data_IF_667760398938
#
_entry.id   IF_667760398938
#
_cell.length_a   1.000
_cell.length_b   1.000
_cell.length_c   1.000
_cell.angle_alpha   90.00
_cell.angle_beta   90.00
_cell.angle_gamma   90.00
#
_symmetry.space_group_name_H-M   'P 1'
#
loop_
_entity.id
_entity.type
_entity.pdbx_description
1 polymer ?
#
# COMPACT_ATOMS: atom_id res chain seq x y z
N UNK A 1 19.47 -0.49 -12.92
CA UNK A 1 18.43 -1.32 -13.32
C UNK A 1 17.86 -1.31 -14.65
N UNK A 2 17.28 -0.37 -15.41
CA UNK A 2 16.36 -0.87 -16.93
C UNK A 2 17.41 -1.90 -17.44
N UNK A 3 18.97 -0.82 -18.09
CA UNK A 3 19.93 -1.48 -18.50
C UNK A 3 20.29 -3.25 -18.51
N UNK A 4 20.11 -3.43 -17.02
CA UNK A 4 20.15 -5.39 -16.57
C UNK A 4 19.21 -5.64 -17.30
N UNK A 5 18.20 -4.88 -16.90
CA UNK A 5 16.67 -5.98 -17.28
C UNK A 5 16.70 -6.15 -19.06
N UNK A 6 17.26 -4.59 -19.81
CA UNK A 6 17.74 -4.90 -21.55
C UNK A 6 18.24 -6.10 -21.72
N UNK A 7 19.73 -6.46 -21.14
CA UNK A 7 20.03 -7.58 -21.29
C UNK A 7 19.60 -8.97 -20.83
N UNK A 8 19.01 -8.62 -19.97
CA UNK A 8 18.17 -9.91 -19.38
C UNK A 8 16.79 -10.13 -20.23
N UNK A 9 15.92 -9.64 -20.40
CA UNK A 9 15.05 -9.46 -21.66
C UNK A 9 15.76 -10.20 -22.66
N UNK A 10 16.88 -9.83 -23.44
CA UNK A 10 17.50 -10.10 -24.81
C UNK A 10 17.93 -11.62 -24.68
N UNK A 11 18.27 -11.82 -23.22
CA UNK A 11 19.03 -13.21 -23.37
C UNK A 11 17.66 -13.85 -23.15
N UNK A 12 17.12 -13.77 -21.97
CA UNK A 12 15.37 -14.49 -22.19
C UNK A 12 14.73 -14.65 -23.62
N UNK A 13 15.07 -14.08 -24.18
CA UNK A 13 14.18 -14.06 -25.77
C UNK A 13 14.53 -15.05 -26.25
N UNK A 14 16.28 -15.51 -26.29
CA UNK A 14 16.54 -16.65 -26.63
C UNK A 14 16.23 -17.88 -26.04
N UNK A 15 15.76 -18.07 -25.36
CA UNK A 15 15.57 -19.16 -24.67
C UNK A 15 14.64 -19.22 -23.47
N UNK A 16 13.23 -19.11 -23.54
CA UNK A 16 11.72 -18.63 -22.77
C UNK A 16 11.84 -19.53 -22.21
N UNK A 17 11.67 -19.63 -20.48
CA UNK A 17 11.52 -20.46 -19.43
C UNK A 17 10.28 -20.28 -19.00
N UNK A 18 9.88 -20.53 -17.39
CA UNK A 18 8.86 -20.99 -16.82
C UNK A 18 8.53 -19.24 -16.02
N UNK A 19 9.86 -18.51 -16.27
CA UNK A 19 9.70 -17.58 -15.06
C UNK A 19 8.90 -15.96 -15.40
N UNK A 20 8.92 -14.98 -14.48
CA UNK A 20 8.21 -13.77 -14.95
C UNK A 20 8.61 -13.17 -15.80
N UNK A 21 10.18 -12.97 -16.50
CA UNK A 21 10.02 -12.44 -17.26
C UNK A 21 10.06 -12.81 -18.55
N UNK A 22 10.32 -14.01 -18.99
CA UNK A 22 9.10 -14.72 -20.26
C UNK A 22 7.82 -14.79 -20.31
N UNK A 23 7.55 -14.67 -19.36
CA UNK A 23 5.45 -14.81 -19.51
C UNK A 23 5.72 -13.30 -20.01
N UNK A 24 6.46 -12.07 -19.13
CA UNK A 24 5.95 -10.26 -19.65
C UNK A 24 6.67 -10.41 -20.92
N UNK A 25 7.67 -11.21 -21.93
CA UNK A 25 7.57 -11.45 -23.13
C UNK A 25 6.61 -11.77 -24.04
N UNK A 26 6.35 -13.21 -23.21
CA UNK A 26 4.94 -13.61 -23.99
C UNK A 26 3.78 -12.68 -24.49
N UNK A 27 3.75 -11.80 -23.01
CA UNK A 27 2.35 -10.96 -22.86
C UNK A 27 2.63 -9.75 -23.81
N UNK A 28 3.94 -8.92 -24.48
CA UNK A 28 4.23 -8.45 -25.36
C UNK A 28 4.01 -9.11 -26.72
N UNK A 29 4.55 -10.08 -26.89
CA UNK A 29 4.59 -11.05 -28.59
C UNK A 29 2.90 -11.26 -28.83
N UNK A 30 2.07 -11.19 -28.01
CA UNK A 30 0.41 -10.96 -28.05
C UNK A 30 -0.16 -9.83 -28.16
N UNK A 31 0.87 -8.20 -28.22
CA UNK A 31 0.30 -7.45 -28.66
C UNK A 31 -0.41 -6.28 -28.25
N UNK A 32 -1.32 -6.65 -27.78
CA UNK A 32 -2.72 -6.06 -27.44
C UNK A 32 -2.32 -6.13 -25.75
N UNK A 33 -1.44 -6.46 -25.19
CA UNK A 33 -1.17 -6.11 -23.79
C UNK A 33 -0.01 -5.46 -23.16
N UNK A 34 1.19 -5.56 -23.89
CA UNK A 34 2.16 -4.41 -23.27
C UNK A 34 3.46 -4.05 -24.68
N UNK A 35 3.53 -3.12 -24.68
CA UNK A 35 5.12 -3.12 -25.68
C UNK A 35 6.49 -3.20 -25.22
N UNK A 36 7.12 -2.97 -25.47
CA UNK A 36 8.49 -3.35 -25.75
C UNK A 36 9.43 -2.55 -24.45
N UNK A 37 9.00 -1.05 -24.26
CA UNK A 37 9.63 -0.22 -23.73
C UNK A 37 8.46 -0.48 -22.42
N UNK A 38 7.69 -1.16 -22.08
CA UNK A 38 6.53 -1.25 -21.22
C UNK A 38 6.89 -2.40 -20.15
N UNK A 39 7.37 -3.23 -21.28
CA UNK A 39 7.51 -4.81 -20.40
C UNK A 39 8.84 -4.36 -19.42
N UNK A 40 9.87 -3.52 -19.89
CA UNK A 40 11.07 -3.27 -18.60
C UNK A 40 10.58 -2.13 -17.67
N UNK A 41 9.58 -1.75 -17.72
CA UNK A 41 8.85 -1.16 -17.08
C UNK A 41 8.32 -1.56 -15.88
N UNK A 42 7.64 -2.56 -16.26
CA UNK A 42 6.63 -3.34 -15.35
C UNK A 42 7.68 -4.65 -14.47
N UNK A 43 8.79 -5.09 -15.20
CA UNK A 43 9.65 -6.21 -14.65
C UNK A 43 10.15 -5.04 -13.38
N UNK A 44 10.67 -4.17 -13.82
CA UNK A 44 10.98 -2.80 -12.66
C UNK A 44 10.30 -2.54 -11.20
N UNK A 45 8.80 -2.43 -11.89
CA UNK A 45 7.55 -2.41 -11.46
C UNK A 45 8.02 -3.63 -10.32
N UNK A 46 7.29 -4.53 -10.46
CA UNK A 46 7.12 -5.89 -10.11
C UNK A 46 8.27 -6.31 -8.83
N UNK A 47 9.00 -5.89 -9.04
CA UNK A 47 10.45 -6.56 -8.18
C UNK A 47 10.63 -4.66 -7.14
N UNK A 48 10.59 -3.48 -7.34
CA UNK A 48 10.18 -2.70 -6.81
C UNK A 48 9.08 -2.92 -5.57
N UNK A 49 8.14 -2.89 -6.33
CA UNK A 49 6.65 -3.21 -5.08
C UNK A 49 6.42 -4.18 -3.93
N UNK A 50 7.72 -5.60 -4.47
CA UNK A 50 7.76 -6.75 -4.03
C UNK A 50 8.83 -6.85 -3.16
N UNK A 51 9.84 -6.05 -3.17
CA UNK A 51 11.35 -6.02 -2.61
C UNK A 51 10.88 -5.38 -1.36
N UNK A 52 10.51 -4.14 -1.05
CA UNK A 52 10.45 -2.59 -0.56
C UNK A 52 9.46 -3.11 0.34
N UNK A 53 8.74 -3.09 0.10
CA UNK A 53 7.51 -4.07 1.17
C UNK A 53 7.54 -5.00 2.20
N UNK A 54 8.12 -6.34 1.28
CA UNK A 54 8.58 -7.60 2.36
C UNK A 54 9.85 -7.41 3.35
N UNK A 55 10.66 -6.25 2.78
CA UNK A 55 11.51 -5.99 3.69
C UNK A 55 11.16 -5.41 4.72
N UNK A 56 9.67 -4.19 4.67
CA UNK A 56 9.79 -3.83 5.38
C UNK A 56 9.13 -4.54 6.66
N UNK A 57 8.33 -5.22 6.07
CA UNK A 57 7.69 -6.45 7.28
C UNK A 57 8.99 -7.33 7.79
N UNK A 58 9.59 -8.20 7.03
CA UNK A 58 10.10 -9.10 7.84
C UNK A 58 11.13 -7.80 9.01
N UNK A 59 11.74 -6.56 8.56
CA UNK A 59 12.40 -5.79 9.48
C UNK A 59 11.39 -5.44 10.92
N UNK A 60 10.28 -4.43 10.46
CA UNK A 60 9.36 -4.50 11.60
C UNK A 60 9.02 -5.52 12.38
N UNK A 61 8.82 -6.61 11.70
CA UNK A 61 8.06 -7.09 12.50
C UNK A 61 9.02 -8.46 13.44
N UNK A 62 10.39 -8.43 12.60
CA UNK A 62 11.19 -9.18 13.60
C UNK A 62 11.96 -8.25 14.64
N UNK A 63 11.94 -6.85 14.77
CA UNK A 63 11.67 -6.01 15.89
C UNK A 63 10.59 -6.62 16.92
N UNK A 64 9.50 -6.13 16.30
CA UNK A 64 7.88 -6.37 17.20
C UNK A 64 8.20 -7.59 17.54
N UNK A 65 8.43 -9.23 17.64
CA UNK A 65 9.20 -9.94 17.80
C UNK A 65 9.85 -9.89 19.12
N UNK A 66 11.16 -9.27 18.62
CA UNK A 66 12.39 -9.49 19.77
C UNK A 66 11.64 -8.58 20.93
N UNK A 67 10.70 -7.72 20.75
CA UNK A 67 10.25 -6.44 21.67
C UNK A 67 9.25 -7.11 22.57
N UNK A 68 8.68 -8.19 22.36
CA UNK A 68 7.85 -8.98 22.84
C UNK A 68 7.90 -10.36 23.33
N UNK A 69 9.00 -11.15 24.02
CA UNK A 69 8.89 -11.70 24.44
C UNK A 69 8.42 -12.97 24.45
N UNK A 70 7.67 -12.42 25.23
CA UNK A 70 6.08 -13.35 25.58
C UNK A 70 5.44 -13.67 24.66
N UNK A 71 5.24 -13.31 23.46
CA UNK A 71 4.61 -13.65 21.82
C UNK A 71 5.48 -14.19 21.34
N UNK A 72 6.97 -13.83 21.05
CA UNK A 72 7.92 -14.68 20.69
C UNK A 72 7.63 -16.43 21.59
N UNK A 73 7.64 -16.37 22.71
CA UNK A 73 7.67 -17.90 23.32
C UNK A 73 5.93 -18.69 22.83
N UNK A 74 5.33 -17.61 22.95
CA UNK A 74 3.83 -18.25 22.36
C UNK A 74 3.81 -19.11 20.98
N UNK A 75 4.14 -18.27 20.10
CA UNK A 75 4.55 -18.64 18.83
C UNK A 75 5.73 -20.06 18.67
N UNK A 76 6.67 -20.49 19.67
CA UNK A 76 7.27 -20.97 20.12
C UNK A 76 6.80 -22.80 20.54
N UNK A 77 5.73 -22.58 21.20
CA UNK A 77 4.90 -23.20 21.65
C UNK A 77 3.98 -24.08 20.77
N UNK A 78 3.26 -23.11 19.99
CA UNK A 78 2.62 -23.11 18.82
C UNK A 78 2.84 -22.91 17.28
N UNK A 79 3.23 -24.00 16.65
CA UNK A 79 3.77 -23.20 15.28
C UNK A 79 2.67 -22.56 14.68
N UNK A 80 0.96 -23.27 14.48
CA UNK A 80 -0.10 -22.97 13.78
C UNK A 80 -0.14 -21.72 14.26
N UNK A 81 0.60 -20.36 15.32
CA UNK A 81 0.18 -19.34 15.43
C UNK A 81 1.49 -18.39 14.61
N UNK A 82 1.80 -19.09 13.11
CA UNK A 82 2.49 -18.22 12.45
C UNK A 82 2.23 -17.34 11.54
N UNK A 83 0.67 -17.79 10.80
CA UNK A 83 -0.52 -16.88 10.49
C UNK A 83 -0.91 -15.94 11.10
N UNK A 84 -1.43 -15.98 11.74
CA UNK A 84 -1.83 -14.88 13.13
C UNK A 84 -0.74 -14.03 13.21
N UNK A 85 0.65 -14.14 13.52
CA UNK A 85 1.93 -13.80 13.82
C UNK A 85 2.30 -12.69 13.03
N UNK A 86 1.98 -13.07 11.25
CA UNK A 86 2.55 -12.86 10.21
C UNK A 86 1.58 -11.43 10.40
N UNK A 87 0.29 -11.66 9.99
CA UNK A 87 -1.43 -10.69 10.44
C UNK A 87 -0.97 -10.07 11.66
N UNK A 88 -0.37 -10.08 12.88
CA UNK A 88 0.09 -9.33 14.14
C UNK A 88 0.92 -7.97 13.49
N UNK A 89 2.09 -8.53 12.80
CA UNK A 89 3.29 -8.10 12.15
C UNK A 89 2.59 -6.40 11.42
N UNK A 90 1.73 -6.85 10.57
CA UNK A 90 1.44 -6.47 9.30
C UNK A 90 0.48 -5.02 10.27
N UNK A 91 -0.10 -5.55 10.83
CA UNK A 91 -0.78 -4.64 11.73
C UNK A 91 -0.32 -3.75 12.81
N UNK A 92 0.45 -4.33 13.55
CA UNK A 92 1.27 -3.18 14.75
C UNK A 92 1.77 -2.51 13.83
N UNK A 93 2.93 -2.78 12.94
CA UNK A 93 3.88 -1.93 12.51
C UNK A 93 3.59 -2.07 10.74
N UNK A 94 2.71 -1.50 9.83
CA UNK A 94 2.67 -1.72 8.71
C UNK A 94 3.60 -0.63 7.67
N UNK A 95 4.27 -1.52 6.68
CA UNK A 95 5.25 -1.22 5.90
C UNK A 95 4.82 0.12 5.41
N UNK A 96 3.54 0.04 4.44
CA UNK A 96 3.19 0.81 3.62
C UNK A 96 2.69 2.44 4.17
N UNK A 97 2.81 3.30 4.31
CA UNK A 97 2.18 4.45 5.38
C UNK A 97 1.34 5.00 4.63
N UNK A 98 0.88 5.20 3.10
CA UNK A 98 -0.16 5.98 2.29
C UNK A 98 -0.24 5.41 1.42
N UNK A 99 -1.17 5.18 0.59
CA UNK A 99 -1.11 5.27 -1.10
C UNK A 99 -1.59 6.63 -1.28
N UNK A 100 -1.95 7.01 -2.68
CA UNK A 100 -3.25 7.77 -3.06
C UNK A 100 -3.56 7.36 -4.37
N UNK A 101 -4.56 8.30 -4.79
CA UNK A 101 -5.93 8.03 -5.75
C UNK A 101 -5.89 9.66 -6.02
N UNK A 102 -6.18 9.16 -7.62
CA UNK A 102 -6.76 10.70 -8.40
C UNK A 102 -8.33 10.85 -8.60
N UNK A 103 -8.96 11.81 -8.25
CA UNK A 103 -10.22 11.62 -8.82
C UNK A 103 -10.34 11.64 -9.82
N UNK A 104 -10.88 11.18 -10.85
CA UNK A 104 -11.41 11.65 -12.55
C UNK A 104 -12.44 12.33 -12.34
N UNK A 105 -13.56 12.13 -11.84
CA UNK A 105 -14.87 13.45 -11.39
C UNK A 105 -14.69 13.69 -10.11
N UNK A 106 -15.66 14.98 -9.90
CA UNK A 106 -16.08 15.17 -8.95
C UNK A 106 -16.88 13.87 -7.64
N UNK A 107 -16.40 14.03 -6.36
CA UNK A 107 -17.09 13.01 -5.58
C UNK A 107 -16.87 13.53 -4.15
N UNK A 108 -18.24 13.17 -3.42
CA UNK A 108 -18.53 13.40 -2.13
C UNK A 108 -17.91 12.37 -0.90
N UNK A 109 -17.04 13.36 0.03
CA UNK A 109 -16.29 12.41 0.88
C UNK A 109 -16.39 12.56 2.04
N UNK A 110 -17.42 12.47 3.01
CA UNK A 110 -17.34 12.42 4.52
C UNK A 110 -18.24 14.02 4.06
N UNK A 111 -19.37 14.02 3.45
CA UNK A 111 -19.80 15.25 3.22
C UNK A 111 -19.29 16.25 3.02
N UNK A 112 -17.58 16.36 2.16
CA UNK A 112 -16.78 17.21 1.44
C UNK A 112 -17.01 17.16 0.02
N UNK A 113 -17.23 18.07 -0.50
CA UNK A 113 -17.17 17.28 -2.21
C UNK A 113 -15.92 18.13 -2.58
N UNK A 114 -15.06 17.39 -3.47
CA UNK A 114 -14.04 17.31 -3.98
C UNK A 114 -14.10 17.29 -5.37
N UNK A 115 -13.42 18.09 -5.85
CA UNK A 115 -13.56 18.17 -7.05
C UNK A 115 -12.62 17.27 -8.03
N UNK A 116 -12.99 16.87 -9.51
CA UNK A 116 -12.00 16.24 -10.67
C UNK A 116 -10.30 16.78 -9.88
N UNK A 117 -9.85 15.37 -10.66
CA UNK A 117 -8.31 15.79 -10.30
C UNK A 117 -7.77 16.16 -8.57
N UNK A 118 -8.75 15.83 -8.21
CA UNK A 118 -8.13 16.11 -6.04
C UNK A 118 -7.24 14.40 -6.10
N UNK A 119 -5.89 14.86 -5.83
CA UNK A 119 -5.62 13.93 -5.03
C UNK A 119 -5.79 13.32 -3.50
N UNK A 120 -6.04 11.78 -3.38
CA UNK A 120 -6.30 11.38 -2.72
C UNK A 120 -5.03 10.50 -1.71
N UNK A 121 -4.57 11.36 -0.68
CA UNK A 121 -3.80 10.34 0.13
C UNK A 121 -4.65 9.39 1.33
N UNK A 122 -4.09 8.00 0.97
CA UNK A 122 -5.10 7.00 2.19
C UNK A 122 -4.07 6.50 2.92
N UNK A 123 -4.08 6.54 4.24
CA UNK A 123 -2.97 6.59 5.25
C UNK A 123 -3.32 5.42 5.70
N UNK A 124 -2.84 4.45 5.36
CA UNK A 124 -2.60 2.90 5.88
C UNK A 124 -2.65 2.57 6.81
N UNK A 125 -1.31 3.26 7.75
CA UNK A 125 -0.76 3.03 9.11
C UNK A 125 -1.30 3.95 10.33
N UNK A 126 -2.90 4.60 10.06
CA UNK A 126 -3.44 4.64 10.57
C UNK A 126 -4.95 4.24 10.64
N UNK A 127 -5.11 3.47 9.77
CA UNK A 127 -6.52 2.07 9.97
C UNK A 127 -6.53 1.04 11.14
N UNK A 128 -4.99 0.82 11.19
CA UNK A 128 -4.28 -0.07 12.52
C UNK A 128 -4.61 -0.32 13.42
N UNK A 129 -3.98 1.55 14.07
CA UNK A 129 -4.56 1.47 15.21
C UNK A 129 -5.50 2.30 15.61
N UNK A 130 -6.81 1.83 15.48
CA UNK A 130 -8.60 2.70 15.13
C UNK A 130 -8.96 1.87 16.64
N UNK A 131 -9.24 2.14 17.39
CA UNK A 131 -9.96 1.66 18.57
C UNK A 131 -11.26 0.90 18.29
N UNK A 132 -12.10 2.04 17.28
CA UNK A 132 -13.19 1.54 16.59
C UNK A 132 -13.09 -0.03 16.27
N UNK A 133 -12.17 -0.49 15.63
CA UNK A 133 -11.51 -1.37 14.97
C UNK A 133 -11.14 -2.70 15.48
N UNK A 134 -10.11 -2.42 16.85
CA UNK A 134 -9.36 -2.82 17.39
C UNK A 134 -9.23 -2.85 18.94
N UNK A 135 -9.78 -4.20 19.63
CA UNK A 135 -9.43 -3.74 21.11
C UNK A 135 -7.96 -3.59 21.31
N UNK A 136 -7.78 -2.33 22.75
CA UNK A 136 -6.57 -2.27 22.83
C UNK A 136 -5.55 -2.84 21.06
N UNK A 137 -5.33 -1.53 20.81
CA UNK A 137 -4.98 -1.01 19.17
C UNK A 137 -2.95 -0.58 18.92
N UNK A 138 -3.02 -0.46 20.42
CA UNK A 138 -1.46 -0.30 20.37
C UNK A 138 -0.62 -1.52 21.03
N UNK A 139 -1.35 -2.40 21.43
CA UNK A 139 -0.90 -4.15 21.63
C UNK A 139 -0.35 -4.76 20.53
N UNK A 140 0.95 -5.14 20.91
CA UNK A 140 1.14 -6.56 20.09
C UNK A 140 0.52 -7.58 20.50
N UNK A 141 -0.55 -8.26 19.95
CA UNK A 141 -0.76 -9.67 20.31
C UNK A 141 -1.23 -10.71 18.94
N UNK A 142 -0.41 -11.36 18.51
CA UNK A 142 -0.19 -12.72 18.07
C UNK A 142 -1.88 -13.55 18.19
N UNK A 143 -2.19 -13.39 18.94
CA UNK A 143 -3.70 -14.25 19.03
C UNK A 143 -4.80 -13.71 19.19
N UNK A 144 -5.00 -12.29 18.52
CA UNK A 144 -5.94 -11.48 18.01
C UNK A 144 -7.17 -12.43 17.38
N UNK A 145 -7.92 -12.73 17.49
CA UNK A 145 -8.75 -13.45 16.76
C UNK A 145 -9.81 -12.79 15.35
N UNK A 146 -9.20 -11.20 15.61
CA UNK A 146 -10.08 -10.62 14.22
C UNK A 146 -8.22 -10.45 12.98
N UNK A 147 -8.27 -11.18 12.31
CA UNK A 147 -7.98 -10.78 10.87
C UNK A 147 -8.53 -9.97 9.96
N UNK A 148 -7.84 -8.68 10.16
CA UNK A 148 -8.71 -7.54 9.23
C UNK A 148 -8.02 -6.18 9.32
N UNK A 149 -6.14 -6.72 9.28
CA UNK A 149 -5.57 -5.57 8.88
C UNK A 149 -5.69 -5.00 7.67
N UNK A 150 -5.18 -3.26 7.49
CA UNK A 150 -5.44 -2.52 6.49
C UNK A 150 -3.97 -2.35 5.36
N UNK A 151 -2.91 -3.01 6.05
CA UNK A 151 -1.37 -2.85 5.44
C UNK A 151 -1.70 -3.48 3.94
N UNK A 152 -2.53 -4.36 3.47
CA UNK A 152 -2.24 -4.25 1.69
C UNK A 152 -3.38 -3.79 1.05
N UNK A 153 -4.32 -2.45 1.99
CA UNK A 153 -4.76 -1.65 1.57
C UNK A 153 -6.80 -1.95 1.59
N UNK A 154 -7.69 -1.48 1.25
CA UNK A 154 -9.06 -1.79 1.35
C UNK A 154 -9.56 -1.59 2.98
N UNK A 155 -10.81 -1.18 2.72
CA UNK A 155 -11.18 -1.13 4.47
C UNK A 155 -11.48 0.35 4.94
N UNK A 156 -11.29 1.00 6.01
CA UNK A 156 -12.01 2.38 6.14
C UNK A 156 -10.18 2.87 6.41
N UNK A 157 -9.73 3.73 5.92
CA UNK A 157 -8.62 4.51 5.64
C UNK A 157 -9.02 6.33 5.93
N UNK A 158 -8.07 6.40 6.91
CA UNK A 158 -7.70 8.22 6.89
C UNK A 158 -7.56 8.62 5.36
N UNK A 159 -8.73 9.69 4.72
CA UNK A 159 -8.30 9.69 3.57
C UNK A 159 -7.92 11.40 3.51
N UNK A 160 -7.19 11.98 3.08
CA UNK A 160 -6.21 13.13 2.89
C UNK A 160 -6.23 14.45 1.82
N UNK A 161 -7.15 15.05 1.31
CA UNK A 161 -7.67 15.60 -0.19
C UNK A 161 -6.47 17.12 0.08
N UNK A 162 -5.84 16.96 -1.33
CA UNK A 162 -5.10 17.85 -2.00
C UNK A 162 -5.70 18.68 -2.82
N UNK A 163 -5.54 20.08 -3.03
CA UNK A 163 -6.87 20.59 -4.44
C UNK A 163 -8.01 20.89 -5.25
N UNK A 164 -8.59 21.20 -3.04
CA UNK A 164 -10.42 21.22 -3.17
C UNK A 164 -9.97 23.08 -3.28
N UNK A 165 -11.31 23.51 -4.28
CA UNK A 165 -11.18 25.47 -4.61
C UNK A 165 -10.80 26.20 -3.09
N UNK A 166 -11.95 25.54 -1.94
CA UNK A 166 -11.83 26.18 -1.18
C UNK A 166 -10.40 26.54 -0.11
N UNK A 167 -9.63 25.48 -0.64
CA UNK A 167 -8.11 26.13 -0.73
C UNK A 167 -7.42 27.43 -0.82
N UNK A 168 -8.60 28.25 -1.31
CA UNK A 168 -7.93 29.92 -1.18
C UNK A 168 -8.57 30.63 0.12
N UNK A 169 -9.41 30.12 1.00
CA UNK A 169 -10.06 30.27 1.74
C UNK A 169 -9.99 29.89 2.94
N UNK A 170 -8.69 30.17 3.79
CA UNK A 170 -8.47 29.45 5.11
C UNK A 170 -9.45 29.43 5.76
N UNK A 171 -10.37 28.08 6.13
CA UNK A 171 -10.68 27.99 7.65
C UNK A 171 -10.09 26.73 8.11
N UNK A 172 -10.02 26.76 9.43
CA UNK A 172 -9.44 25.64 10.23
C UNK A 172 -10.55 25.02 10.85
N UNK A 173 -10.73 23.34 10.57
CA UNK A 173 -11.61 22.58 11.69
C UNK A 173 -10.74 21.64 11.84
N UNK A 174 -10.19 21.37 13.26
CA UNK A 174 -9.69 20.76 13.83
C UNK A 174 -10.17 18.93 14.00
N UNK A 175 -9.28 18.34 14.44
CA UNK A 175 -8.55 17.50 15.23
C UNK A 175 -8.24 16.05 14.84
N UNK A 176 -6.72 16.13 15.46
CA UNK A 176 -6.03 15.17 15.70
C UNK A 176 -5.22 14.39 14.36
N UNK A 177 -4.56 14.26 13.70
CA UNK A 177 -2.92 13.67 13.79
C UNK A 177 -2.14 15.15 12.30
N UNK A 178 -0.83 15.48 13.16
CA UNK A 178 -0.28 16.55 12.74
C UNK A 178 -0.41 16.26 10.96
N UNK A 179 -1.50 17.71 10.36
CA UNK A 179 -1.35 18.16 9.19
C UNK A 179 -0.44 19.08 8.69
N UNK A 180 0.20 18.67 7.78
CA UNK A 180 0.97 20.11 7.66
C UNK A 180 -0.58 21.29 6.96
N UNK A 181 -0.05 22.33 7.67
CA UNK A 181 -0.97 23.69 7.43
C UNK A 181 -1.79 24.14 5.85
N UNK A 182 -2.87 23.52 6.16
CA UNK A 182 -3.64 23.66 4.33
C UNK A 182 -4.21 22.30 4.21
N UNK A 183 -3.82 21.18 4.93
CA UNK A 183 -4.77 19.76 4.93
C UNK A 183 -5.98 19.84 5.41
N UNK A 184 -6.68 19.17 4.41
CA UNK A 184 -8.38 18.50 5.20
C UNK A 184 -8.21 17.22 5.25
N UNK A 185 -8.28 16.98 6.33
CA UNK A 185 -8.90 15.59 6.78
C UNK A 185 -9.99 15.01 6.54
N UNK A 186 -10.55 13.77 5.99
CA UNK A 186 -12.13 13.23 6.02
C UNK A 186 -11.82 11.64 6.50
N UNK A 187 -12.31 11.23 6.85
CA UNK A 187 -12.82 9.77 7.12
C UNK A 187 -13.86 9.40 6.77
N UNK A 188 -13.74 8.53 5.96
CA UNK A 188 -14.92 7.95 5.07
C UNK A 188 -14.19 6.06 4.69
N UNK A 189 -14.98 5.47 4.13
CA UNK A 189 -14.95 4.00 3.55
C UNK A 189 -14.65 4.19 1.88
N UNK A 190 -13.82 3.98 1.38
CA UNK A 190 -13.70 4.72 -0.03
C UNK A 190 -14.06 2.95 -0.57
N UNK A 191 -15.04 2.46 -1.71
CA UNK A 191 -15.57 1.43 -2.60
C UNK A 191 -15.14 1.44 -3.94
N UNK A 192 -14.29 2.29 -4.31
CA UNK A 192 -14.06 2.64 -5.57
C UNK A 192 -13.28 1.21 -6.30
N UNK A 193 -12.72 1.10 -7.79
CA UNK A 193 -12.40 -0.02 -8.28
C UNK A 193 -10.71 0.53 -8.27
N UNK A 194 -10.08 -0.25 -7.17
CA UNK A 194 -8.69 -0.23 -7.13
C UNK A 194 -7.85 0.11 -8.49
N UNK A 195 -7.50 1.01 -8.63
CA UNK A 195 -6.54 1.23 -10.01
C UNK A 195 -5.56 1.43 -9.68
N UNK A 196 -4.17 0.74 -9.80
CA UNK A 196 -2.57 1.25 -9.22
C UNK A 196 -2.41 2.44 -10.57
N UNK A 197 -1.96 3.72 -10.37
CA UNK A 197 -1.69 4.63 -11.00
C UNK A 197 0.05 3.48 -10.97
N UNK A 198 0.14 3.09 -11.52
CA UNK A 198 1.85 2.59 -11.78
C UNK A 198 2.69 4.23 -12.13
N UNK A 199 3.46 4.65 -11.57
CA UNK A 199 4.69 5.73 -12.31
C UNK A 199 4.76 6.22 -13.45
N UNK A 200 4.21 5.86 -14.47
CA UNK A 200 4.23 6.12 -15.91
C UNK A 200 3.27 7.17 -16.74
N UNK A 201 2.98 7.95 -15.67
CA UNK A 201 2.82 9.71 -15.95
C UNK A 201 2.72 10.62 -15.35
N UNK A 202 4.48 10.32 -14.41
CA UNK A 202 5.11 11.76 -14.40
C UNK A 202 5.86 12.39 -14.71
N UNK A 203 6.49 11.79 -15.47
CA UNK A 203 7.75 12.64 -16.63
C UNK A 203 7.03 12.75 -18.24
N UNK A 204 6.55 14.30 -18.26
CA UNK A 204 6.26 14.76 -19.61
C UNK A 204 6.80 16.08 -19.06
#
# INVERSE_FOLDING_TARGET
MAAYFAVLVRERRQRLGADLISALIRAEEQGDKLRAGELIRQAIGIIIAGYETTLGLIGNGLRAVLDHPQQRALRRADPGLIQPAVEACLRYDTPILFNWRLLKAPYELAGTQLPAQAVLWLMLATGNPDPRHFDDPDAFNIQRAKAGQRAFGGGYISVWAANSPEWRRGTPLASSCNAPRGWKSARGSWRGPIRFCGCSGAYR
#
